data_IF_260181523057
#
_entry.id   IF_260181523057
#
_cell.length_a   1.000
_cell.length_b   1.000
_cell.length_c   1.000
_cell.angle_alpha   90.00
_cell.angle_beta   90.00
_cell.angle_gamma   90.00
#
_symmetry.space_group_name_H-M   'P 1'
#
loop_
_entity.id
_entity.type
_entity.pdbx_description
1 polymer ?
#
# COMPACT_ATOMS: atom_id res chain seq x y z
N UNK A 1 12.74 -13.71 -36.87
CA UNK A 1 11.50 -13.37 -36.43
C UNK A 1 10.37 -13.27 -36.46
N UNK A 2 9.77 -14.21 -37.75
CA UNK A 2 8.50 -14.81 -37.61
C UNK A 2 8.09 -15.68 -36.57
N UNK A 3 9.17 -16.54 -36.68
CA UNK A 3 8.98 -17.77 -35.93
C UNK A 3 8.58 -17.53 -34.59
N UNK A 4 9.53 -16.83 -33.87
CA UNK A 4 9.72 -16.12 -32.00
C UNK A 4 7.93 -15.19 -32.06
N UNK A 5 7.52 -15.00 -32.79
CA UNK A 5 6.24 -14.34 -32.80
C UNK A 5 5.21 -15.84 -32.35
N UNK A 6 4.91 -16.11 -33.46
CA UNK A 6 4.69 -17.71 -33.61
C UNK A 6 4.41 -18.59 -32.28
N UNK A 7 5.84 -19.16 -31.61
CA UNK A 7 5.88 -19.55 -30.48
C UNK A 7 5.69 -18.86 -29.30
N UNK A 8 5.88 -17.12 -29.00
CA UNK A 8 5.24 -16.15 -28.24
C UNK A 8 3.56 -16.59 -28.28
N UNK A 9 3.27 -16.84 -29.29
CA UNK A 9 1.92 -16.90 -29.49
C UNK A 9 1.08 -18.31 -28.80
N UNK A 10 1.65 -19.27 -29.42
CA UNK A 10 1.69 -20.72 -28.73
C UNK A 10 2.20 -20.70 -27.07
N UNK A 11 2.89 -20.06 -26.74
CA UNK A 11 3.10 -19.87 -25.31
C UNK A 11 1.81 -18.78 -24.25
N UNK A 12 1.95 -18.08 -24.87
CA UNK A 12 0.58 -17.10 -24.18
C UNK A 12 -0.79 -17.37 -24.24
N UNK A 13 -0.73 -18.26 -25.11
CA UNK A 13 -2.50 -19.15 -25.45
C UNK A 13 -2.50 -20.44 -24.20
N UNK A 14 -1.46 -20.61 -23.92
CA UNK A 14 -1.50 -22.03 -22.53
C UNK A 14 -2.14 -20.95 -21.53
N UNK A 15 -3.26 -22.05 -21.65
CA UNK A 15 -4.20 -21.52 -20.42
C UNK A 15 -3.36 -20.87 -18.95
N UNK A 16 -2.64 -21.86 -18.29
CA UNK A 16 -2.03 -21.74 -17.26
C UNK A 16 -0.87 -20.36 -16.97
N UNK A 17 -0.74 -19.22 -18.48
CA UNK A 17 -0.17 -18.18 -18.63
C UNK A 17 -1.23 -17.24 -18.33
N UNK A 18 -2.06 -17.44 -19.45
CA UNK A 18 -2.74 -16.69 -19.00
C UNK A 18 -3.61 -16.34 -18.44
N UNK A 19 -4.39 -17.62 -17.46
CA UNK A 19 -5.09 -17.33 -16.10
C UNK A 19 -4.15 -16.63 -15.15
N UNK A 20 -2.75 -17.32 -14.79
CA UNK A 20 -1.81 -16.21 -14.19
C UNK A 20 -1.69 -14.82 -14.45
N UNK A 21 -1.80 -14.29 -16.07
CA UNK A 21 -1.54 -12.88 -15.98
C UNK A 21 -2.70 -12.24 -16.00
N UNK A 22 -3.73 -12.80 -16.16
CA UNK A 22 -5.42 -12.27 -15.61
C UNK A 22 -5.32 -11.98 -14.28
N UNK A 23 -4.89 -12.90 -13.30
CA UNK A 23 -5.29 -12.96 -11.64
C UNK A 23 -4.09 -11.54 -11.41
N UNK A 24 -3.20 -11.54 -11.77
CA UNK A 24 -1.74 -10.44 -11.48
C UNK A 24 -2.61 -8.98 -11.73
N UNK A 25 -3.12 -9.25 -13.13
CA UNK A 25 -3.99 -8.04 -13.53
C UNK A 25 -5.09 -7.52 -12.68
N UNK A 26 -6.03 -8.80 -12.09
CA UNK A 26 -7.16 -7.93 -11.42
C UNK A 26 -6.60 -8.04 -10.07
N UNK A 27 -5.63 -8.32 -9.35
CA UNK A 27 -5.15 -8.26 -8.15
C UNK A 27 -4.39 -6.91 -8.06
N UNK A 28 -3.58 -5.83 -9.11
CA UNK A 28 -3.38 -4.76 -9.46
C UNK A 28 -4.00 -3.80 -9.22
N UNK A 29 -5.32 -4.24 -9.92
CA UNK A 29 -6.58 -3.31 -10.28
C UNK A 29 -7.47 -3.47 -8.52
N UNK A 30 -7.41 -4.12 -8.10
CA UNK A 30 -8.43 -4.81 -7.16
C UNK A 30 -7.72 -4.00 -5.77
N UNK A 31 -6.45 -3.75 -5.85
CA UNK A 31 -5.28 -3.14 -4.82
C UNK A 31 -5.59 -1.79 -4.59
N UNK A 32 -5.59 -0.83 -5.93
CA UNK A 32 -6.26 -0.08 -6.22
C UNK A 32 -7.11 0.96 -5.93
N UNK A 33 -8.23 -0.31 -5.97
CA UNK A 33 -9.98 -0.06 -4.81
C UNK A 33 -9.87 -0.16 -3.46
N UNK A 34 -8.91 -1.14 -3.21
CA UNK A 34 -9.10 -1.19 -1.68
C UNK A 34 -8.69 0.34 -1.20
N UNK A 35 -7.25 0.40 -1.70
CA UNK A 35 -6.37 1.58 -1.12
C UNK A 35 -7.17 3.07 -1.35
N UNK A 36 -8.55 3.37 -2.59
CA UNK A 36 -9.43 4.33 -2.44
C UNK A 36 -10.61 4.09 -1.71
N UNK A 37 -10.89 2.70 -1.49
CA UNK A 37 -12.08 2.73 -0.13
C UNK A 37 -11.18 3.50 0.92
N UNK A 38 -10.23 2.66 1.35
CA UNK A 38 -9.65 2.94 2.34
C UNK A 38 -8.93 4.45 2.55
N UNK A 39 -8.37 5.17 1.99
CA UNK A 39 -7.67 6.62 1.60
C UNK A 39 -8.89 7.22 1.93
N UNK A 40 -9.89 7.27 1.37
CA UNK A 40 -11.20 8.31 0.70
C UNK A 40 -12.06 7.75 1.68
N UNK A 41 -12.40 7.23 2.32
CA UNK A 41 -13.71 7.14 2.96
C UNK A 41 -13.32 6.25 4.51
N UNK A 42 -12.10 5.41 4.54
CA UNK A 42 -12.24 4.97 5.98
C UNK A 42 -11.21 6.16 6.82
N UNK A 43 -10.22 6.46 6.37
CA UNK A 43 -9.09 7.40 7.01
C UNK A 43 -9.89 8.61 6.81
N UNK A 44 -10.77 9.39 6.16
CA UNK A 44 -11.75 10.65 6.91
C UNK A 44 -12.99 10.47 8.28
N UNK A 45 -13.24 9.43 7.72
CA UNK A 45 -14.22 8.52 9.36
C UNK A 45 -13.31 8.29 10.51
N UNK A 46 -11.83 8.01 10.39
CA UNK A 46 -10.95 7.96 11.68
C UNK A 46 -11.01 9.34 11.93
N UNK A 47 -10.62 10.06 11.23
CA UNK A 47 -9.43 11.61 11.57
C UNK A 47 -10.95 12.57 12.15
N UNK A 48 -12.25 12.22 11.96
CA UNK A 48 -13.44 12.57 12.13
C UNK A 48 -13.48 12.25 13.36
N UNK A 49 -13.66 10.85 13.67
CA UNK A 49 -13.65 10.38 15.50
C UNK A 49 -12.50 11.16 16.25
N UNK A 50 -11.75 10.70 15.67
CA UNK A 50 -10.58 11.28 16.41
C UNK A 50 -9.96 12.58 16.78
N UNK A 51 -11.10 13.55 16.01
CA UNK A 51 -10.49 15.03 15.80
C UNK A 51 -9.47 15.50 15.58
N UNK A 52 -8.48 14.70 14.52
CA UNK A 52 -7.51 14.66 14.02
C UNK A 52 -7.01 14.90 12.42
N UNK A 53 -6.66 16.03 12.25
CA UNK A 53 -6.41 16.24 10.61
C UNK A 53 -5.90 15.01 9.91
N UNK A 54 -4.66 15.10 10.47
CA UNK A 54 -3.99 13.96 9.99
C UNK A 54 -3.03 12.97 11.03
N UNK A 55 -3.09 11.57 10.92
CA UNK A 55 -2.31 10.86 11.48
C UNK A 55 -0.78 11.03 11.88
N UNK A 56 -0.53 11.81 11.40
CA UNK A 56 1.20 12.74 11.12
C UNK A 56 1.50 13.05 12.20
N UNK A 57 0.69 13.45 13.75
CA UNK A 57 1.34 13.90 15.09
C UNK A 57 1.40 12.90 15.68
N UNK A 58 0.79 11.46 15.52
CA UNK A 58 1.13 10.57 16.45
C UNK A 58 2.26 9.96 16.33
N UNK A 59 2.91 10.26 17.92
CA UNK A 59 4.38 9.83 18.10
C UNK A 59 4.03 9.00 19.60
N UNK A 60 5.14 8.45 19.79
CA UNK A 60 5.38 8.22 21.17
C UNK A 60 6.69 8.13 21.72
N UNK A 61 6.91 9.24 22.31
CA UNK A 61 8.68 8.91 23.39
C UNK A 61 8.85 7.53 23.34
N UNK A 62 10.36 7.46 23.18
CA UNK A 62 11.04 5.78 23.69
C UNK A 62 11.89 6.33 24.32
N UNK A 63 12.31 7.64 24.19
CA UNK A 63 13.86 8.00 24.78
C UNK A 63 14.04 9.54 25.15
N UNK A 64 14.07 9.48 26.08
CA UNK A 64 14.14 11.30 26.79
C UNK A 64 15.77 11.50 26.23
N UNK A 65 15.82 12.84 25.94
CA UNK A 65 16.99 13.87 25.95
C UNK A 65 17.73 13.52 26.88
N UNK A 66 17.50 13.14 27.94
CA UNK A 66 18.12 12.92 29.53
C UNK A 66 19.23 11.74 29.39
N UNK A 67 18.86 10.62 28.40
CA UNK A 67 19.71 9.22 28.24
C UNK A 67 20.45 10.17 27.09
N UNK A 68 20.24 10.54 25.61
CA UNK A 68 20.53 10.87 24.70
C UNK A 68 20.83 12.15 24.01
N UNK A 69 21.37 12.63 23.53
CA UNK A 69 21.43 13.89 22.46
C UNK A 69 19.73 14.14 22.04
N UNK A 70 19.21 13.79 21.51
CA UNK A 70 17.95 14.05 20.91
C UNK A 70 16.95 13.13 21.81
N UNK A 71 15.56 13.56 21.37
CA UNK A 71 14.59 12.62 22.04
C UNK A 71 14.23 11.91 20.65
N UNK A 72 13.90 10.54 21.44
CA UNK A 72 13.82 9.78 20.05
C UNK A 72 12.39 9.40 20.17
N UNK A 73 11.54 9.31 19.02
CA UNK A 73 10.31 9.12 18.82
C UNK A 73 10.12 7.47 17.63
N UNK A 74 8.90 7.32 18.52
CA UNK A 74 8.22 6.15 17.32
C UNK A 74 7.00 6.94 16.64
N UNK A 75 7.41 7.31 15.32
CA UNK A 75 6.50 8.30 14.81
C UNK A 75 5.56 7.05 14.01
N UNK A 76 4.42 6.27 14.55
CA UNK A 76 3.63 5.18 14.00
C UNK A 76 2.37 5.82 12.93
N UNK A 77 2.58 7.29 13.53
CA UNK A 77 1.20 7.96 12.59
C UNK A 77 1.71 7.99 11.02
N UNK A 78 3.00 8.13 10.64
CA UNK A 78 3.31 8.29 9.40
C UNK A 78 3.32 6.82 8.79
N UNK A 79 3.53 5.80 9.89
CA UNK A 79 3.67 3.82 9.28
C UNK A 79 1.99 4.19 8.54
N UNK A 80 1.09 4.45 9.51
CA UNK A 80 -0.10 4.20 9.42
C UNK A 80 -1.44 4.81 7.94
N UNK A 81 -0.37 6.20 8.01
CA UNK A 81 -0.74 7.03 6.48
C UNK A 81 -0.09 6.01 5.33
N UNK A 82 1.05 5.80 5.47
CA UNK A 82 1.39 5.14 4.35
C UNK A 82 1.05 3.92 3.95
N UNK A 83 0.90 3.14 5.04
CA UNK A 83 0.33 1.60 4.71
C UNK A 83 -1.17 1.71 4.35
N UNK A 84 -2.38 2.31 4.97
CA UNK A 84 -3.26 2.13 5.24
C UNK A 84 -3.98 3.37 3.87
#
# INVERSE_FOLDING_TARGET
MKNFINEFKAFALKGNVMDLAVGMMIGAAFGKIVSSLVNDILMPLIAAIFRISDFTGLKVLLIDKGDVEANVYLNYGQFIQNIV
#
